data_IF_928067221880
#
_entry.id   IF_928067221880
#
_cell.length_a   1.000
_cell.length_b   1.000
_cell.length_c   1.000
_cell.angle_alpha   90.00
_cell.angle_beta   90.00
_cell.angle_gamma   90.00
#
_symmetry.space_group_name_H-M   'P 1'
#
loop_
_entity.id
_entity.type
_entity.pdbx_description
1 polymer ?
#
# COMPACT_ATOMS: atom_id res chain seq x y z
N UNK A 1 13.78 35.60 -20.32
CA UNK A 1 12.39 33.99 -20.11
C UNK A 1 12.21 33.07 -18.90
N UNK A 2 11.38 32.54 -18.15
CA UNK A 2 11.02 32.85 -16.70
C UNK A 2 11.16 31.15 -17.17
N UNK A 3 12.49 30.94 -16.32
CA UNK A 3 12.43 29.39 -15.63
C UNK A 3 10.92 28.48 -14.71
N UNK A 4 10.05 27.98 -15.94
CA UNK A 4 9.15 27.62 -15.60
C UNK A 4 9.30 26.59 -14.85
N UNK A 5 9.71 26.40 -13.77
CA UNK A 5 9.84 25.15 -12.55
C UNK A 5 9.40 23.78 -12.96
N UNK A 6 10.17 23.08 -13.60
CA UNK A 6 10.07 21.70 -13.33
C UNK A 6 9.55 21.01 -12.38
N UNK A 7 9.86 21.62 -11.13
CA UNK A 7 9.30 21.39 -9.50
C UNK A 7 7.91 22.09 -9.54
N UNK A 8 7.22 22.38 -10.52
CA UNK A 8 5.96 22.56 -10.66
C UNK A 8 5.26 20.99 -10.88
N UNK A 9 5.37 20.61 -11.97
CA UNK A 9 5.45 18.99 -12.61
C UNK A 9 6.00 18.25 -12.03
N UNK A 10 6.64 18.22 -11.41
CA UNK A 10 7.03 17.01 -10.28
C UNK A 10 6.22 17.21 -8.84
N UNK A 11 5.48 18.69 -8.31
CA UNK A 11 5.06 18.43 -7.47
C UNK A 11 3.18 18.34 -7.49
N UNK A 12 2.83 17.84 -8.89
CA UNK A 12 1.27 17.68 -9.24
C UNK A 12 1.85 15.72 -8.89
N UNK A 13 2.82 15.10 -9.04
CA UNK A 13 2.84 13.80 -8.79
C UNK A 13 2.70 13.31 -7.62
N UNK A 14 2.44 14.04 -6.97
CA UNK A 14 2.80 13.72 -5.00
C UNK A 14 1.02 13.99 -4.39
N UNK A 15 0.42 14.64 -4.83
CA UNK A 15 -1.08 14.57 -4.55
C UNK A 15 -2.21 14.20 -4.64
N UNK A 16 -2.39 13.16 -5.06
CA UNK A 16 -3.98 12.26 -4.96
C UNK A 16 -3.75 11.44 -3.33
N UNK A 17 -4.30 12.02 -2.39
CA UNK A 17 -4.56 11.41 -1.22
C UNK A 17 -5.68 10.44 -1.88
N UNK A 18 -4.58 8.82 -1.49
CA UNK A 18 -6.15 7.76 -1.36
C UNK A 18 -5.94 7.35 -0.50
N UNK A 19 -7.21 7.64 0.21
CA UNK A 19 -8.02 7.47 1.51
C UNK A 19 -8.63 6.09 1.74
N UNK A 20 -7.10 5.36 2.20
CA UNK A 20 -7.32 3.82 2.11
C UNK A 20 -6.73 4.04 3.73
N UNK A 21 -7.27 3.27 4.47
CA UNK A 21 -6.64 3.50 6.12
C UNK A 21 -5.14 2.21 5.75
N UNK A 22 -4.07 3.24 6.38
CA UNK A 22 -2.78 2.29 5.76
C UNK A 22 -2.72 1.64 4.85
N UNK A 23 -1.80 2.53 3.62
CA UNK A 23 -1.75 2.39 2.51
C UNK A 23 -0.87 1.17 2.20
N UNK A 24 -0.62 0.56 2.94
CA UNK A 24 0.57 -0.66 2.94
C UNK A 24 -0.12 -2.05 3.71
N UNK A 25 -1.08 -1.64 4.39
CA UNK A 25 -1.09 -2.91 5.35
C UNK A 25 -2.49 -3.63 5.08
N UNK A 26 -2.20 -4.84 5.13
CA UNK A 26 -3.63 -6.21 5.16
C UNK A 26 -3.83 -6.89 6.10
N UNK A 27 -4.75 -6.90 6.63
CA UNK A 27 -5.43 -7.71 7.70
C UNK A 27 -6.20 -9.11 7.37
N UNK A 28 -6.27 -9.45 6.05
CA UNK A 28 -6.74 -10.54 5.86
C UNK A 28 -5.92 -11.62 5.56
N UNK A 29 -4.82 -12.03 6.12
CA UNK A 29 -3.83 -12.85 5.96
C UNK A 29 -4.61 -14.25 6.06
N UNK A 30 -5.72 -14.65 6.94
CA UNK A 30 -6.22 -15.90 7.27
C UNK A 30 -7.51 -16.10 6.68
N UNK A 31 -7.77 -17.03 6.11
CA UNK A 31 -9.38 -17.82 5.68
C UNK A 31 -10.46 -17.13 6.83
N UNK A 32 -10.27 -17.51 8.18
CA UNK A 32 -11.28 -17.25 9.20
C UNK A 32 -11.55 -15.91 8.85
N UNK A 33 -10.80 -14.91 8.32
CA UNK A 33 -11.39 -13.46 8.10
C UNK A 33 -12.58 -13.27 7.54
N UNK A 34 -12.53 -14.44 5.89
CA UNK A 34 -14.02 -14.34 5.18
C UNK A 34 -15.13 -14.93 6.25
N UNK A 35 -14.88 -15.50 7.02
CA UNK A 35 -16.46 -15.88 7.98
C UNK A 35 -16.63 -14.59 8.86
N UNK A 36 -15.49 -13.77 9.18
CA UNK A 36 -15.85 -13.10 10.72
C UNK A 36 -14.63 -11.91 10.09
N UNK A 37 -14.71 -10.87 9.73
CA UNK A 37 -14.04 -9.80 10.07
C UNK A 37 -13.54 -9.10 10.88
N UNK A 38 -14.09 -8.64 12.04
CA UNK A 38 -13.59 -8.60 13.56
C UNK A 38 -13.10 -10.22 13.66
N UNK A 39 -11.59 -9.90 13.96
CA UNK A 39 -10.33 -11.06 14.58
C UNK A 39 -9.64 -10.97 16.13
N UNK A 40 -10.34 -8.96 16.52
CA UNK A 40 -9.29 -8.80 17.60
C UNK A 40 -9.40 -9.36 18.56
N UNK A 41 -10.73 -10.05 18.53
CA UNK A 41 -11.33 -10.81 20.32
C UNK A 41 -11.17 -12.13 19.75
N UNK A 42 -10.13 -12.67 19.32
CA UNK A 42 -10.50 -13.87 18.82
C UNK A 42 -9.30 -14.97 19.99
N UNK A 43 -9.72 -15.93 20.31
CA UNK A 43 -9.43 -16.55 21.52
C UNK A 43 -9.18 -18.59 21.31
N UNK A 44 -9.56 -18.58 19.79
CA UNK A 44 -9.75 -20.14 19.43
C UNK A 44 -9.41 -20.50 18.57
N UNK A 45 -8.07 -20.30 17.67
CA UNK A 45 -7.41 -19.94 16.44
C UNK A 45 -6.40 -19.34 16.53
N UNK A 46 -5.80 -19.72 15.71
CA UNK A 46 -3.88 -19.81 15.69
C UNK A 46 -3.62 -18.23 15.16
N UNK A 47 -4.69 -17.68 14.25
CA UNK A 47 -4.69 -16.58 13.26
C UNK A 47 -4.76 -15.31 14.61
N UNK A 48 -5.16 -15.85 15.75
CA UNK A 48 -4.54 -14.14 16.65
C UNK A 48 -3.38 -14.36 16.76
N UNK A 49 -2.46 -15.14 16.19
CA UNK A 49 -0.56 -14.13 16.22
C UNK A 49 -0.94 -13.50 15.42
N UNK A 50 -1.60 -12.70 14.75
CA UNK A 50 -1.43 -11.71 13.89
C UNK A 50 -2.59 -10.32 14.38
N UNK A 51 -3.63 -11.18 14.51
CA UNK A 51 -5.35 -10.34 14.75
C UNK A 51 -4.56 -9.82 16.57
N UNK A 52 -4.51 -9.90 17.14
CA UNK A 52 -4.40 -10.27 18.83
C UNK A 52 -3.85 -11.02 19.50
N UNK A 53 -2.28 -11.61 19.41
CA UNK A 53 -1.43 -12.38 19.93
C UNK A 53 -1.62 -12.65 21.46
N UNK A 54 -2.11 -11.79 21.93
CA UNK A 54 -2.38 -11.74 23.73
C UNK A 54 -3.75 -12.93 23.64
N UNK A 55 -5.07 -13.36 22.87
CA UNK A 55 -5.83 -13.97 22.79
C UNK A 55 -5.18 -15.26 22.82
N UNK A 56 -4.55 -15.76 21.87
CA UNK A 56 -3.52 -17.10 21.74
C UNK A 56 -3.19 -17.91 23.73
N UNK A 57 -3.66 -16.89 24.48
CA UNK A 57 -3.59 -17.61 25.97
C UNK A 57 -4.69 -18.30 26.35
N UNK A 58 -5.29 -18.07 25.77
CA UNK A 58 -6.82 -18.90 25.97
C UNK A 58 -7.02 -19.92 24.80
N UNK A 59 -6.25 -20.21 24.04
CA UNK A 59 -6.44 -21.71 23.35
C UNK A 59 -6.81 -22.51 24.31
N UNK A 60 -7.35 -23.67 24.16
CA UNK A 60 -8.75 -24.87 24.50
C UNK A 60 -7.35 -25.91 25.44
N UNK A 61 -6.34 -26.49 24.77
CA UNK A 61 -5.36 -27.31 25.18
C UNK A 61 -3.85 -26.56 25.50
N UNK A 62 -2.86 -27.12 25.95
CA UNK A 62 -1.57 -27.11 25.46
C UNK A 62 -1.02 -27.65 24.54
N UNK A 63 -0.38 -27.27 23.69
CA UNK A 63 0.43 -27.91 22.64
C UNK A 63 0.85 -27.13 21.16
N UNK A 64 1.02 -27.54 20.51
CA UNK A 64 1.46 -26.87 18.74
C UNK A 64 0.47 -25.83 17.78
N UNK A 65 0.15 -25.24 17.30
CA UNK A 65 -1.48 -24.96 16.42
C UNK A 65 -0.30 -24.57 15.37
N UNK A 66 -0.91 -24.52 14.32
CA UNK A 66 -0.54 -24.24 13.24
C UNK A 66 -1.62 -24.00 11.89
N UNK A 67 -1.37 -23.20 11.07
CA UNK A 67 -2.06 -22.58 9.66
C UNK A 67 -1.44 -22.59 8.42
N UNK A 68 -1.49 -22.99 7.52
CA UNK A 68 -1.20 -22.63 6.64
C UNK A 68 -2.08 -22.34 5.58
N UNK A 69 -2.04 -21.25 4.91
CA UNK A 69 -2.82 -20.75 3.27
C UNK A 69 -2.57 -19.97 2.13
N UNK A 70 -3.26 -19.95 1.36
CA UNK A 70 -2.37 -19.45 0.17
C UNK A 70 -3.93 -18.41 -0.03
N UNK A 71 -3.79 -17.48 -1.10
CA UNK A 71 -4.53 -16.62 -1.73
C UNK A 71 -4.31 -15.98 -2.68
N UNK A 72 -4.94 -16.14 -4.03
CA UNK A 72 -4.38 -15.21 -4.82
C UNK A 72 -5.77 -14.38 -4.95
N UNK A 73 -5.02 -13.19 -5.72
CA UNK A 73 -5.92 -12.21 -6.07
C UNK A 73 -5.80 -11.73 -7.72
N UNK A 74 -6.75 -11.80 -8.59
CA UNK A 74 -6.64 -11.01 -9.73
C UNK A 74 -7.94 -9.79 -9.82
N UNK A 75 -7.41 -8.54 -10.25
CA UNK A 75 -8.63 -7.70 -10.79
C UNK A 75 -8.04 -6.95 -11.90
N UNK A 76 -9.23 -6.09 -12.39
CA UNK A 76 -9.24 -5.57 -13.68
C UNK A 76 -9.73 -3.93 -13.31
N UNK A 77 -9.16 -3.06 -13.29
CA UNK A 77 -9.13 -1.65 -12.83
C UNK A 77 -9.36 -0.64 -14.13
N UNK A 78 -10.39 -0.68 -14.30
CA UNK A 78 -10.62 0.65 -15.58
C UNK A 78 -10.74 1.36 -14.87
N UNK A 79 -10.01 2.66 -15.85
CA UNK A 79 -10.24 4.10 -15.49
C UNK A 79 -10.80 5.54 -16.27
N UNK A 80 -11.79 5.57 -16.45
CA UNK A 80 -12.57 6.21 -17.58
C UNK A 80 -12.46 7.77 -17.21
N UNK A 81 -10.96 8.31 -17.79
CA UNK A 81 -10.34 9.68 -17.38
C UNK A 81 -11.07 10.51 -18.74
N UNK A 82 -11.64 11.64 -18.20
CA UNK A 82 -11.86 13.04 -18.91
C UNK A 82 -11.95 14.39 -18.03
N UNK A 83 -10.93 15.26 -18.87
CA UNK A 83 -10.59 16.35 -18.66
C UNK A 83 -10.45 17.58 -20.19
N UNK A 84 -12.05 18.20 -20.05
CA UNK A 84 -11.99 19.18 -21.08
C UNK A 84 -10.82 20.11 -21.51
N UNK A 85 -10.35 20.66 -20.41
CA UNK A 85 -9.19 21.31 -20.70
C UNK A 85 -8.01 21.15 -20.71
N UNK A 86 -7.52 19.53 -20.88
CA UNK A 86 -5.98 19.05 -20.90
C UNK A 86 -6.48 18.06 -22.64
N UNK A 87 -8.18 18.33 -22.60
CA UNK A 87 -8.36 17.67 -23.94
C UNK A 87 -7.98 16.56 -23.75
N UNK A 88 -8.26 15.64 -22.68
CA UNK A 88 -7.96 14.05 -22.82
C UNK A 88 -9.12 13.66 -22.07
N UNK A 89 -9.33 12.65 -22.75
CA UNK A 89 -10.65 11.30 -23.37
C UNK A 89 -10.30 10.65 -23.09
N UNK A 90 -9.90 8.97 -22.48
CA UNK A 90 -9.57 8.42 -22.33
C UNK A 90 -9.66 7.33 -21.87
N UNK A 91 -10.06 6.00 -22.05
CA UNK A 91 -10.03 4.91 -21.48
C UNK A 91 -8.85 3.96 -21.08
N UNK A 92 -8.48 3.23 -19.71
CA UNK A 92 -7.21 2.97 -19.31
C UNK A 92 -7.56 1.48 -18.84
N UNK A 93 -6.89 0.48 -19.13
CA UNK A 93 -7.11 -0.51 -18.47
C UNK A 93 -5.93 -1.08 -17.64
N UNK A 94 -6.35 -1.54 -16.07
CA UNK A 94 -5.33 -1.85 -15.57
C UNK A 94 -5.19 -3.62 -15.06
N UNK A 95 -4.46 -4.54 -15.22
CA UNK A 95 -4.75 -5.35 -15.04
C UNK A 95 -3.47 -6.04 -13.26
N UNK A 96 -4.42 -5.86 -12.28
CA UNK A 96 -3.71 -6.11 -10.80
C UNK A 96 -3.72 -7.96 -10.60
N UNK A 97 -2.23 -8.23 -10.59
CA UNK A 97 -2.19 -9.42 -10.26
C UNK A 97 -1.10 -9.54 -8.61
N UNK A 98 -2.47 -10.95 -7.88
CA UNK A 98 -0.89 -11.28 -6.60
C UNK A 98 -0.86 -12.99 -7.39
N UNK A 99 -0.49 -13.72 -7.43
CA UNK A 99 -0.92 -14.97 -7.96
C UNK A 99 -0.75 -16.13 -6.81
N UNK A 100 0.26 -15.29 -5.54
CA UNK A 100 0.57 -16.11 -4.68
C UNK A 100 0.45 -14.99 -3.22
N UNK A 101 -0.57 -15.32 -2.48
CA UNK A 101 -0.30 -14.44 -1.10
C UNK A 101 0.04 -15.59 0.19
N UNK A 102 0.88 -16.48 0.18
CA UNK A 102 1.39 -16.74 1.23
C UNK A 102 0.89 -15.95 2.83
N UNK A 103 0.35 -17.17 3.75
CA UNK A 103 0.38 -17.17 5.29
C UNK A 103 0.55 -18.02 5.98
N UNK A 104 1.45 -18.01 7.01
CA UNK A 104 2.22 -18.96 7.85
C UNK A 104 1.90 -18.20 8.76
N UNK A 105 0.83 -19.39 10.44
CA UNK A 105 0.93 -19.09 11.54
C UNK A 105 1.30 -20.41 12.34
N UNK A 106 2.00 -20.07 13.24
CA UNK A 106 2.38 -20.92 14.31
C UNK A 106 2.35 -20.26 15.73
N UNK A 107 1.58 -21.33 16.39
CA UNK A 107 1.66 -20.73 17.72
C UNK A 107 2.35 -22.54 18.64
N UNK A 108 3.00 -22.07 19.97
CA UNK A 108 2.82 -23.08 21.32
C UNK A 108 2.67 -22.99 22.37
N UNK A 109 1.24 -23.57 22.85
CA UNK A 109 0.84 -22.85 24.17
C UNK A 109 1.38 -24.62 25.40
N UNK A 110 2.24 -23.72 25.98
CA UNK A 110 2.59 -24.58 27.44
C UNK A 110 1.72 -23.88 29.09
N UNK A 111 0.64 -24.19 29.45
CA UNK A 111 0.08 -23.49 30.78
C UNK A 111 -0.05 -21.85 30.59
N UNK A 112 0.56 -21.40 31.05
CA UNK A 112 0.23 -19.83 30.83
C UNK A 112 1.16 -19.05 29.91
N UNK A 113 2.13 -19.91 29.27
CA UNK A 113 2.88 -18.80 28.31
C UNK A 113 2.73 -19.31 27.00
N UNK A 114 2.83 -19.01 25.89
CA UNK A 114 2.74 -19.21 24.71
C UNK A 114 3.56 -18.30 23.50
N UNK A 115 3.96 -19.07 23.10
CA UNK A 115 5.12 -18.31 22.00
C UNK A 115 4.62 -18.66 20.68
N UNK A 116 4.29 -17.13 19.64
CA UNK A 116 3.85 -17.18 18.86
C UNK A 116 4.31 -16.74 17.39
N UNK A 117 4.13 -17.09 15.94
CA UNK A 117 4.56 -15.94 14.81
C UNK A 117 4.02 -15.98 13.99
N UNK A 118 4.06 -15.51 13.02
CA UNK A 118 3.65 -15.37 11.67
C UNK A 118 4.12 -14.81 10.71
N UNK A 119 4.09 -15.64 9.13
CA UNK A 119 4.54 -14.47 8.29
C UNK A 119 3.72 -14.71 7.47
N UNK A 120 3.71 -13.56 6.48
CA UNK A 120 2.77 -13.19 5.22
C UNK A 120 2.97 -12.12 4.37
N UNK A 121 2.14 -11.97 3.63
CA UNK A 121 2.01 -10.44 2.87
C UNK A 121 1.52 -9.44 3.72
N UNK A 122 1.79 -8.57 4.41
CA UNK A 122 1.41 -7.53 5.46
C UNK A 122 0.69 -6.12 4.52
N UNK A 123 1.31 -6.36 3.45
CA UNK A 123 1.18 -4.83 2.92
C UNK A 123 1.58 -4.95 1.33
N UNK A 124 0.91 -3.77 0.45
CA UNK A 124 1.39 -3.91 -1.09
C UNK A 124 0.23 -4.43 -1.83
N UNK A 125 -0.11 -3.93 -2.94
CA UNK A 125 -1.29 -4.55 -3.92
C UNK A 125 -0.82 -5.51 -4.78
N UNK A 126 0.27 -6.07 -4.85
CA UNK A 126 0.09 -7.13 -6.05
C UNK A 126 1.11 -6.39 -7.20
N UNK A 127 1.20 -7.10 -8.30
CA UNK A 127 1.93 -6.64 -9.59
C UNK A 127 0.59 -5.63 -10.46
N UNK A 128 0.56 -4.49 -10.83
CA UNK A 128 -0.08 -4.07 -11.87
C UNK A 128 0.73 -3.16 -12.68
N UNK A 129 -0.11 -3.64 -14.31
CA UNK A 129 -0.21 -3.28 -15.34
C UNK A 129 -0.69 -2.42 -16.17
N UNK A 130 -0.65 -1.04 -16.60
CA UNK A 130 -1.50 -0.24 -17.24
C UNK A 130 -0.57 -0.57 -18.73
N UNK A 131 -1.04 -1.31 -19.94
CA UNK A 131 -0.52 -1.77 -21.23
C UNK A 131 -0.65 -0.09 -22.27
N UNK A 132 -1.48 0.50 -21.89
CA UNK A 132 -1.76 1.95 -22.42
C UNK A 132 -1.59 3.39 -20.93
N UNK A 133 -0.83 2.90 -20.73
CA UNK A 133 -0.55 3.91 -19.65
C UNK A 133 -1.24 4.14 -18.55
N UNK A 134 -0.84 5.34 -17.70
CA UNK A 134 -1.94 6.23 -16.56
C UNK A 134 -2.40 7.36 -16.85
N UNK A 135 -3.82 7.67 -16.45
CA UNK A 135 -4.31 9.03 -16.69
C UNK A 135 -3.43 10.00 -15.89
N UNK A 136 -2.66 9.65 -15.26
CA UNK A 136 -2.49 10.67 -14.09
C UNK A 136 -0.89 11.42 -15.26
N UNK A 137 -0.24 10.17 -15.59
CA UNK A 137 1.16 10.46 -16.45
C UNK A 137 1.06 11.13 -17.83
N UNK A 138 -0.11 10.35 -18.32
CA UNK A 138 -0.32 11.66 -19.23
C UNK A 138 -1.03 12.84 -19.28
N UNK A 139 -2.14 12.92 -18.33
CA UNK A 139 -2.22 14.48 -18.02
C UNK A 139 -1.22 15.71 -17.73
N UNK A 140 -0.23 14.97 -16.90
CA UNK A 140 1.02 15.64 -16.82
C UNK A 140 1.58 16.19 -17.74
N UNK A 141 1.90 15.33 -18.77
CA UNK A 141 2.52 15.70 -20.10
C UNK A 141 1.78 16.31 -20.77
N UNK A 142 0.49 16.13 -20.88
CA UNK A 142 -0.94 16.31 -22.03
C UNK A 142 -0.80 18.27 -21.37
N UNK A 143 -0.58 18.51 -19.99
CA UNK A 143 -0.35 20.29 -19.35
C UNK A 143 1.07 20.72 -19.71
N UNK A 144 2.17 20.04 -19.34
CA UNK A 144 3.11 20.49 -19.81
C UNK A 144 3.36 20.77 -21.31
N UNK A 145 3.04 20.00 -21.84
CA UNK A 145 2.95 20.34 -23.52
C UNK A 145 2.24 21.53 -24.03
N UNK A 146 0.41 21.29 -23.10
CA UNK A 146 0.06 22.80 -23.61
C UNK A 146 0.55 24.02 -22.95
N UNK A 147 0.90 23.93 -21.79
CA UNK A 147 2.15 25.08 -21.49
C UNK A 147 2.68 25.75 -22.14
N UNK A 148 3.51 24.97 -22.81
CA UNK A 148 4.55 25.45 -24.19
C UNK A 148 4.01 26.01 -25.25
N UNK A 149 2.53 25.45 -25.46
CA UNK A 149 1.58 26.53 -26.59
C UNK A 149 1.28 24.88 -27.35
N UNK A 150 1.84 23.75 -27.23
CA UNK A 150 1.35 22.29 -27.96
C UNK A 150 0.11 22.04 -28.03
N UNK A 151 -0.90 22.28 -28.57
CA UNK A 151 -2.13 21.38 -28.59
C UNK A 151 -2.05 20.02 -28.72
N UNK A 152 -3.68 19.24 -28.28
CA UNK A 152 -2.95 18.05 -27.51
C UNK A 152 -3.44 17.31 -29.31
N UNK A 153 -4.22 17.76 -30.01
CA UNK A 153 -3.80 17.40 -31.81
C UNK A 153 -2.71 17.44 -32.41
N UNK A 154 -1.57 17.83 -31.81
CA UNK A 154 -0.16 18.02 -32.36
C UNK A 154 0.47 17.18 -31.68
N UNK A 155 0.12 15.86 -31.38
CA UNK A 155 1.25 15.24 -30.83
C UNK A 155 0.60 13.93 -31.04
N UNK A 156 1.20 12.52 -30.82
CA UNK A 156 0.79 11.41 -30.56
C UNK A 156 1.46 11.12 -28.76
N UNK A 157 0.68 10.40 -28.32
CA UNK A 157 1.05 10.24 -27.01
C UNK A 157 0.97 8.63 -26.42
N UNK A 158 1.93 8.11 -26.12
CA UNK A 158 1.94 6.56 -26.08
C UNK A 158 2.64 6.31 -24.93
N UNK A 159 2.11 5.36 -23.78
CA UNK A 159 2.65 5.35 -22.43
C UNK A 159 2.13 3.80 -22.65
N UNK A 160 3.04 3.51 -21.36
CA UNK A 160 2.70 1.85 -20.45
C UNK A 160 3.59 2.00 -19.22
N UNK A 161 2.84 1.69 -17.82
CA UNK A 161 3.68 0.96 -16.77
C UNK A 161 3.36 -0.35 -16.11
N UNK A 162 4.46 -0.52 -15.42
CA UNK A 162 4.26 -1.73 -14.43
C UNK A 162 4.49 -1.20 -13.13
N UNK A 163 3.88 -1.90 -11.83
CA UNK A 163 4.12 -1.20 -10.48
C UNK A 163 4.28 -2.44 -9.66
N UNK A 164 4.85 -2.99 -8.60
CA UNK A 164 4.87 -3.53 -8.12
C UNK A 164 5.02 -3.51 -6.74
N UNK A 165 4.08 -3.72 -5.28
CA UNK A 165 4.81 -3.41 -4.18
C UNK A 165 4.49 -4.64 -3.41
N UNK A 166 5.03 -5.13 -2.23
CA UNK A 166 4.91 -6.18 -1.59
C UNK A 166 5.50 -6.23 -0.37
N UNK A 167 5.01 -6.09 1.10
CA UNK A 167 5.49 -5.76 2.13
C UNK A 167 5.34 -7.72 2.54
N UNK A 168 6.51 -8.20 3.12
CA UNK A 168 6.94 -9.23 3.58
C UNK A 168 7.16 -8.95 5.19
N UNK A 169 6.24 -9.70 6.06
CA UNK A 169 6.30 -9.60 7.43
C UNK A 169 6.40 -10.83 7.97
N UNK A 170 7.70 -11.33 8.71
CA UNK A 170 7.82 -11.97 9.87
C UNK A 170 7.55 -11.12 11.68
N UNK A 171 6.23 -12.09 12.03
CA UNK A 171 6.21 -11.87 13.14
C UNK A 171 6.75 -12.97 14.55
N UNK A 172 6.91 -12.35 15.70
CA UNK A 172 7.28 -13.23 17.07
C UNK A 172 7.08 -13.00 18.08
N UNK A 173 6.55 -13.76 18.95
CA UNK A 173 6.63 -12.86 20.97
C UNK A 173 5.66 -13.40 21.47
N UNK A 174 5.52 -13.30 22.33
CA UNK A 174 5.34 -14.05 23.93
C UNK A 174 4.03 -13.50 24.68
N UNK A 175 3.31 -14.52 24.73
CA UNK A 175 1.74 -14.07 25.19
C UNK A 175 1.80 -14.67 26.60
N UNK A 176 1.78 -14.37 28.01
CA UNK A 176 1.28 -14.48 29.30
C UNK A 176 0.27 -14.24 29.51
N UNK A 177 -0.40 -15.22 30.36
CA UNK A 177 -1.84 -15.17 30.81
C UNK A 177 -1.23 -15.21 32.08
N UNK A 178 -1.74 -13.84 32.18
CA UNK A 178 -1.94 -12.85 33.95
C UNK A 178 -2.47 -13.50 34.97
N UNK A 179 -4.06 -13.81 34.77
CA UNK A 179 -4.83 -14.05 35.46
C UNK A 179 -5.87 -15.11 34.90
N UNK A 180 -6.68 -16.02 35.00
CA UNK A 180 -7.62 -16.96 34.23
C UNK A 180 -8.20 -15.92 33.33
N UNK A 181 -8.66 -14.70 33.27
CA UNK A 181 -9.24 -14.03 32.83
C UNK A 181 -8.64 -12.65 32.17
N UNK A 182 -7.44 -12.59 32.27
CA UNK A 182 -6.62 -11.78 31.71
C UNK A 182 -5.32 -12.04 31.04
N UNK A 183 -4.78 -11.66 29.62
CA UNK A 183 -3.45 -11.66 29.07
C UNK A 183 -2.73 -10.74 28.50
N UNK A 184 -1.48 -10.86 28.31
CA UNK A 184 -0.94 -9.81 27.54
C UNK A 184 0.32 -10.78 26.88
N UNK A 185 0.32 -9.91 25.44
CA UNK A 185 1.47 -10.13 24.87
C UNK A 185 2.20 -8.66 24.22
N UNK A 186 3.67 -9.29 24.06
CA UNK A 186 4.69 -8.23 23.61
C UNK A 186 5.58 -9.22 22.66
N UNK A 187 5.60 -8.28 21.48
CA UNK A 187 6.81 -9.23 20.34
C UNK A 187 6.82 -8.02 19.50
N UNK A 188 7.43 -8.19 18.13
CA UNK A 188 7.56 -7.57 17.01
C UNK A 188 7.94 -8.23 15.84
N UNK A 189 7.45 -7.16 14.79
CA UNK A 189 7.66 -7.80 12.82
C UNK A 189 8.33 -6.93 12.37
N UNK A 190 9.02 -7.97 11.60
CA UNK A 190 10.07 -7.45 10.59
C UNK A 190 9.45 -7.60 9.33
N UNK A 191 9.90 -6.09 8.61
CA UNK A 191 8.50 -5.73 7.39
C UNK A 191 10.08 -5.69 6.71
N UNK A 192 9.81 -6.31 5.29
CA UNK A 192 10.80 -5.93 4.01
C UNK A 192 9.93 -5.59 3.28
N UNK A 193 9.77 -4.31 2.16
CA UNK A 193 9.54 -4.01 1.33
C UNK A 193 10.53 -4.41 0.27
N UNK A 194 9.48 -4.53 -0.89
CA UNK A 194 10.40 -5.09 -2.65
C UNK A 194 8.87 -4.55 -2.51
N UNK A 195 9.43 -3.97 -4.25
CA UNK A 195 8.75 -2.87 -5.18
C UNK A 195 9.46 -2.25 -6.27
N UNK A 196 8.74 -1.59 -7.15
CA UNK A 196 9.51 -0.91 -7.82
C UNK A 196 8.74 -0.37 -9.33
N UNK A 197 9.09 0.26 -9.94
CA UNK A 197 8.10 0.64 -11.30
C UNK A 197 8.98 1.01 -12.79
N UNK A 198 8.16 0.24 -13.43
CA UNK A 198 9.12 0.35 -15.01
C UNK A 198 7.75 0.73 -15.90
N UNK A 199 8.33 1.67 -16.64
CA UNK A 199 7.32 2.20 -17.80
C UNK A 199 8.29 3.24 -18.70
N UNK A 200 7.45 3.38 -19.63
CA UNK A 200 8.21 4.22 -20.55
C UNK A 200 6.28 5.41 -20.97
N UNK A 201 7.01 6.44 -21.16
CA UNK A 201 6.28 7.63 -21.86
C UNK A 201 7.29 8.58 -23.19
N UNK A 202 6.21 7.99 -24.36
CA UNK A 202 6.52 9.05 -25.10
C UNK A 202 5.80 9.98 -25.86
N UNK A 203 5.72 11.22 -26.01
CA UNK A 203 4.82 12.33 -26.56
C UNK A 203 5.98 12.92 -27.94
N UNK A 204 5.25 12.27 -29.39
CA UNK A 204 6.04 12.34 -30.35
C UNK A 204 5.04 13.62 -31.25
N UNK A 205 5.67 14.47 -32.00
CA UNK A 205 4.87 15.23 -33.01
C UNK A 205 4.13 14.84 -34.15
N UNK A 206 2.95 15.01 -34.08
CA UNK A 206 2.00 14.24 -35.09
C UNK A 206 1.88 14.90 -36.28
N UNK A 207 1.84 16.57 -36.48
CA UNK A 207 2.22 17.64 -37.07
C UNK A 207 3.69 18.25 -37.21
N UNK A 208 3.42 18.77 -38.48
CA UNK A 208 4.50 19.58 -38.27
C UNK A 208 4.33 20.96 -37.49
N UNK A 209 5.66 21.14 -36.54
CA UNK A 209 5.10 22.55 -35.41
C UNK A 209 6.11 23.65 -35.93
N UNK A 210 5.28 24.89 -35.74
CA UNK A 210 6.40 25.95 -36.02
C UNK A 210 6.73 26.26 -34.59
N UNK A 211 8.07 26.76 -35.03
CA UNK A 211 8.90 27.26 -34.11
C UNK A 211 8.99 28.73 -34.39
N UNK A 212 8.79 29.59 -32.80
CA UNK A 212 8.99 30.71 -33.17
C UNK A 212 10.57 31.54 -33.73
N UNK A 213 11.14 30.98 -33.61
CA UNK A 213 12.57 31.32 -34.16
C UNK A 213 12.65 30.79 -36.14
N UNK A 214 11.47 30.83 -36.27
CA UNK A 214 11.56 30.28 -37.69
C UNK A 214 12.06 28.88 -37.81
N UNK A 215 11.13 27.92 -38.87
CA UNK A 215 10.99 26.62 -39.38
C UNK A 215 10.24 25.75 -38.74
N UNK A 216 9.97 24.39 -38.50
CA UNK A 216 9.44 23.59 -37.69
C UNK A 216 10.02 22.51 -37.22
N UNK A 217 9.36 21.93 -36.00
CA UNK A 217 9.74 20.68 -35.69
C UNK A 217 8.84 19.37 -36.19
N UNK A 218 9.59 18.58 -37.08
CA UNK A 218 9.27 17.64 -38.13
C UNK A 218 8.28 16.39 -37.68
N UNK A 219 7.25 16.14 -38.18
CA UNK A 219 6.18 15.02 -37.87
C UNK A 219 7.36 13.69 -37.24
N UNK A 220 6.91 13.40 -36.18
CA UNK A 220 7.67 11.67 -35.23
C UNK A 220 8.76 12.39 -34.66
N UNK A 221 8.80 13.79 -34.64
CA UNK A 221 9.94 14.18 -33.73
C UNK A 221 9.78 13.89 -32.08
N UNK A 222 10.43 13.47 -30.89
CA UNK A 222 10.44 13.06 -30.08
C UNK A 222 10.27 14.82 -29.40
N UNK A 223 8.69 14.79 -28.37
CA UNK A 223 8.83 16.18 -27.72
C UNK A 223 9.05 16.17 -26.40
N UNK A 224 8.73 14.79 -25.89
CA UNK A 224 8.47 14.56 -24.55
C UNK A 224 8.74 12.64 -24.55
N UNK A 225 9.88 12.16 -23.76
CA UNK A 225 10.63 11.15 -23.65
C UNK A 225 11.27 10.17 -22.18
N UNK A 226 10.25 10.05 -21.42
CA UNK A 226 10.65 9.45 -20.03
C UNK A 226 10.80 7.81 -19.82
N UNK A 227 11.86 7.30 -19.76
CA UNK A 227 12.05 5.71 -19.54
C UNK A 227 12.50 5.29 -18.09
N UNK A 228 11.81 4.66 -17.12
CA UNK A 228 11.95 4.01 -16.22
C UNK A 228 12.09 2.65 -15.55
N UNK A 229 13.25 2.41 -15.18
CA UNK A 229 13.25 0.99 -14.64
C UNK A 229 13.78 1.11 -13.36
N UNK A 230 13.11 1.29 -11.97
CA UNK A 230 13.54 1.66 -10.93
C UNK A 230 13.20 0.21 -9.66
N UNK A 231 13.97 -0.83 -9.22
CA UNK A 231 13.32 -1.59 -8.27
C UNK A 231 13.81 -1.02 -7.09
N UNK A 232 12.64 -1.12 -5.94
CA UNK A 232 12.98 -0.12 -4.60
C UNK A 232 12.86 -1.63 -3.38
N UNK A 233 13.66 -1.30 -2.53
CA UNK A 233 13.73 -2.41 -0.92
C UNK A 233 13.86 -1.38 0.07
N UNK A 234 13.32 -2.04 1.05
CA UNK A 234 13.54 -1.31 2.40
C UNK A 234 13.13 -2.06 3.79
N UNK A 235 13.34 -2.04 4.90
CA UNK A 235 13.49 -3.09 5.63
C UNK A 235 12.74 -1.97 7.37
N UNK A 236 11.94 -2.30 8.09
CA UNK A 236 11.10 -1.38 8.66
C UNK A 236 10.88 -2.68 10.23
N UNK A 237 11.12 -1.92 11.41
CA UNK A 237 10.53 -2.97 12.46
C UNK A 237 9.40 -2.21 13.01
N UNK A 238 8.25 -3.33 13.10
CA UNK A 238 7.32 -2.65 14.68
C UNK A 238 7.15 -3.28 15.89
N UNK A 239 7.42 -3.00 16.83
CA UNK A 239 7.09 -3.12 18.33
C UNK A 239 5.77 -3.49 17.88
N UNK A 240 5.28 -4.66 18.71
CA UNK A 240 3.64 -5.34 18.78
C UNK A 240 3.12 -5.53 20.16
N UNK A 241 2.33 -4.68 21.00
CA UNK A 241 1.84 -5.12 22.36
C UNK A 241 0.59 -5.58 22.06
N UNK A 242 -0.27 -6.78 23.27
CA UNK A 242 -1.88 -6.67 22.98
C UNK A 242 -2.44 -7.07 24.13
N UNK A 243 -3.43 -7.19 24.73
CA UNK A 243 -4.37 -7.14 25.72
C UNK A 243 -5.25 -7.99 25.44
N UNK A 244 -5.94 -8.91 26.34
CA UNK A 244 -7.13 -9.72 26.01
C UNK A 244 -7.58 -10.29 27.34
N UNK A 245 -9.19 -9.83 27.29
CA UNK A 245 -9.38 -10.16 28.44
C UNK A 245 -10.90 -10.93 28.45
N UNK A 246 -11.16 -12.16 29.06
CA UNK A 246 -11.96 -13.30 28.77
C UNK A 246 -13.09 -13.15 29.91
N UNK A 247 -14.12 -12.61 30.04
CA UNK A 247 -15.42 -12.72 31.24
C UNK A 247 -16.12 -13.60 30.90
N UNK A 248 -16.26 -14.63 30.90
CA UNK A 248 -17.00 -15.99 30.43
C UNK A 248 -17.55 -15.95 28.87
N UNK A 249 -18.48 -15.21 28.45
CA UNK A 249 -19.21 -15.27 26.69
C UNK A 249 -18.69 -14.08 26.47
N UNK A 250 -18.31 -13.07 26.80
CA UNK A 250 -17.43 -11.76 26.46
C UNK A 250 -16.23 -11.49 26.64
N UNK A 251 -15.55 -11.43 25.21
CA UNK A 251 -14.23 -11.16 25.08
C UNK A 251 -13.80 -9.81 24.64
N UNK A 252 -12.80 -9.32 25.42
CA UNK A 252 -12.54 -7.51 24.70
C UNK A 252 -10.71 -8.18 24.62
N UNK A 253 -10.45 -7.43 23.40
CA UNK A 253 -8.94 -7.70 22.37
C UNK A 253 -8.41 -5.96 22.33
N UNK A 254 -7.26 -5.73 22.79
CA UNK A 254 -6.43 -4.65 22.30
C UNK A 254 -5.47 -4.95 21.85
N UNK A 255 -4.96 -4.17 20.80
CA UNK A 255 -3.19 -4.35 20.52
C UNK A 255 -2.90 -2.96 19.77
N UNK A 256 -1.97 -2.72 20.06
CA UNK A 256 -0.96 -1.76 19.81
C UNK A 256 0.19 -2.12 18.36
N UNK A 257 0.11 -1.30 17.70
CA UNK A 257 1.31 -1.49 16.75
C UNK A 257 1.84 -0.40 16.57
N UNK A 258 3.58 -0.41 16.54
CA UNK A 258 4.13 0.43 16.58
C UNK A 258 4.47 1.70 15.44
N UNK A 259 4.64 2.70 14.99
CA UNK A 259 5.12 2.93 13.96
C UNK A 259 6.38 2.41 13.19
N UNK A 260 6.25 1.87 12.32
CA UNK A 260 7.86 1.44 11.73
C UNK A 260 8.16 2.38 10.65
N UNK A 261 9.18 3.02 10.91
CA UNK A 261 10.24 3.55 9.80
C UNK A 261 10.66 2.72 8.52
N UNK A 262 10.18 3.21 7.58
CA UNK A 262 10.51 2.39 6.40
C UNK A 262 11.08 3.04 5.52
N UNK A 263 12.35 3.12 5.10
CA UNK A 263 12.71 4.04 4.17
C UNK A 263 13.20 3.04 2.97
N UNK A 264 12.96 3.15 2.12
CA UNK A 264 12.93 2.68 0.69
C UNK A 264 14.35 3.08 -0.16
N UNK A 265 15.04 2.39 -0.80
CA UNK A 265 16.18 2.55 -1.17
C UNK A 265 15.76 2.47 -2.98
N UNK A 266 16.24 3.28 -3.57
CA UNK A 266 15.99 3.01 -5.21
C UNK A 266 17.16 2.29 -5.97
N UNK A 267 17.28 1.38 -6.60
CA UNK A 267 17.91 0.35 -6.85
C UNK A 267 17.81 0.77 -9.04
N UNK A 268 17.98 1.69 -9.47
CA UNK A 268 17.57 1.93 -10.48
C UNK A 268 18.62 2.38 -11.89
N UNK A 269 17.74 0.99 -12.87
CA UNK A 269 18.41 0.71 -13.86
C UNK A 269 18.34 1.47 -15.23
N UNK A 270 17.59 2.29 -15.32
CA UNK A 270 16.75 3.15 -16.39
C UNK A 270 16.08 4.42 -15.44
N UNK A 271 16.77 5.07 -15.94
CA UNK A 271 16.24 7.05 -15.52
C UNK A 271 16.43 7.87 -16.43
N UNK A 272 15.41 7.97 -17.25
CA UNK A 272 15.61 9.15 -18.45
C UNK A 272 14.65 10.09 -18.43
N UNK A 273 15.06 11.56 -18.94
CA UNK A 273 13.95 12.10 -19.29
C UNK A 273 14.65 13.38 -20.13
N UNK A 274 13.56 12.88 -21.21
CA UNK A 274 14.01 13.80 -22.62
C UNK A 274 13.27 14.72 -22.77
N UNK A 275 13.21 16.25 -23.18
CA UNK A 275 12.77 16.80 -23.91
C UNK A 275 13.20 17.62 -25.09
N UNK A 276 12.25 18.09 -25.63
CA UNK A 276 12.67 18.85 -27.10
C UNK A 276 13.56 20.19 -26.66
N UNK A 277 14.31 20.79 -26.99
CA UNK A 277 15.41 21.45 -26.77
C UNK A 277 15.83 21.67 -25.47
N UNK A 278 15.94 20.39 -24.89
CA UNK A 278 16.60 20.26 -23.58
C UNK A 278 17.49 19.17 -23.29
N UNK A 279 19.00 19.41 -22.48
CA UNK A 279 19.41 18.32 -22.72
C UNK A 279 19.08 17.47 -21.55
N UNK A 280 18.99 16.00 -21.79
CA UNK A 280 18.46 14.94 -21.18
C UNK A 280 18.94 14.83 -19.39
N UNK A 281 18.12 14.73 -18.82
CA UNK A 281 17.98 14.37 -17.25
C UNK A 281 17.45 13.37 -17.21
N UNK A 282 17.56 13.25 -15.50
CA UNK A 282 16.71 12.14 -14.43
C UNK A 282 15.76 12.72 -13.81
N UNK A 283 14.77 12.06 -13.38
CA UNK A 283 13.85 12.36 -12.56
C UNK A 283 14.28 12.22 -11.40
N UNK A 284 14.36 13.13 -10.65
CA UNK A 284 15.14 13.35 -9.02
C UNK A 284 14.78 12.46 -8.10
N UNK A 285 13.29 11.87 -8.17
CA UNK A 285 13.00 11.22 -7.17
C UNK A 285 13.34 9.66 -7.35
N UNK A 286 13.69 9.46 -8.41
CA UNK A 286 13.75 7.75 -8.80
C UNK A 286 15.34 7.59 -9.18
N UNK A 287 16.22 8.63 -8.86
CA UNK A 287 17.58 7.97 -8.84
C UNK A 287 18.12 7.36 -8.74
N UNK A 288 19.23 6.79 -8.72
CA UNK A 288 19.83 5.34 -7.96
C UNK A 288 20.33 6.13 -6.72
N UNK A 289 20.10 5.31 -5.73
CA UNK A 289 20.21 5.43 -4.57
C UNK A 289 19.65 5.97 -3.33
N UNK A 290 18.47 6.81 -4.06
CA UNK A 290 17.84 7.65 -3.07
C UNK A 290 17.12 7.17 -2.39
N UNK A 291 16.61 7.39 -1.20
CA UNK A 291 16.41 7.16 -0.50
C UNK A 291 15.20 7.68 0.26
N UNK A 292 13.39 7.17 0.53
CA UNK A 292 12.53 7.83 0.58
C UNK A 292 11.76 7.28 1.78
N UNK A 293 11.37 7.97 2.71
CA UNK A 293 10.43 7.70 3.70
C UNK A 293 8.83 6.84 3.10
N UNK A 294 8.67 5.61 3.29
CA UNK A 294 7.52 5.33 3.46
C UNK A 294 7.17 3.77 4.61
N UNK A 295 6.64 5.00 5.63
CA UNK A 295 6.37 4.67 6.77
C UNK A 295 5.53 3.54 6.92
N UNK A 296 5.25 2.47 8.08
CA UNK A 296 4.38 1.67 7.91
C UNK A 296 3.46 2.46 9.59
N UNK A 297 2.17 3.04 9.33
CA UNK A 297 1.78 3.87 10.50
C UNK A 297 1.53 3.01 11.82
N UNK A 298 1.56 3.82 12.89
CA UNK A 298 1.11 3.02 14.08
C UNK A 298 -0.55 2.65 13.88
N UNK A 299 -0.96 1.48 14.27
CA UNK A 299 -2.25 1.43 14.53
C UNK A 299 -2.81 0.91 15.82
N UNK A 300 -3.79 1.32 16.75
CA UNK A 300 -4.39 0.80 17.13
C UNK A 300 -5.90 0.13 17.07
N UNK A 301 -6.06 -1.14 17.45
CA UNK A 301 -7.11 -2.23 17.38
C UNK A 301 -7.70 -2.36 18.64
N UNK A 302 -9.12 -2.18 18.54
CA UNK A 302 -9.82 -2.65 20.22
C UNK A 302 -11.26 -3.27 19.28
N UNK A 303 -11.29 -4.36 20.41
CA UNK A 303 -12.08 -5.40 19.12
C UNK A 303 -13.11 -6.14 21.00
N UNK A 304 -14.46 -6.47 20.42
CA UNK A 304 -15.53 -6.85 21.42
C UNK A 304 -16.32 -8.02 20.66
N UNK A 305 -15.99 -9.44 21.45
CA UNK A 305 -16.90 -10.31 20.62
C UNK A 305 -17.56 -11.12 21.76
N UNK A 306 -19.41 -11.29 21.33
CA UNK A 306 -20.08 -12.12 22.64
C UNK A 306 -20.08 -13.20 22.10
N UNK A 307 -20.64 -14.44 22.81
CA UNK A 307 -21.14 -15.66 22.57
C UNK A 307 -22.64 -15.57 23.41
N UNK A 308 -23.73 -15.73 22.24
CA UNK A 308 -24.54 -15.41 22.92
C UNK A 308 -25.22 -16.90 23.09
N UNK A 309 -25.14 -17.98 22.09
CA UNK A 309 -25.27 -19.17 21.74
C UNK A 309 -24.21 -20.23 21.21
N UNK A 310 -23.40 -21.20 21.68
CA UNK A 310 -22.56 -22.10 20.89
C UNK A 310 -22.58 -21.97 19.75
N UNK A 311 -23.51 -21.58 19.03
CA UNK A 311 -23.69 -21.40 17.78
C UNK A 311 -23.62 -19.89 16.79
N UNK A 312 -23.83 -19.22 17.96
CA UNK A 312 -24.28 -18.08 17.62
C UNK A 312 -22.93 -16.82 18.58
N UNK A 313 -22.13 -16.27 17.71
CA UNK A 313 -21.05 -15.44 18.55
C UNK A 313 -21.36 -13.74 17.32
N UNK A 314 -21.52 -12.71 17.71
CA UNK A 314 -20.87 -11.46 17.54
C UNK A 314 -19.85 -10.65 17.74
N UNK A 315 -19.59 -10.09 17.11
CA UNK A 315 -18.39 -9.17 17.06
C UNK A 315 -17.99 -7.90 16.74
N UNK A 316 -17.42 -7.09 17.03
CA UNK A 316 -17.22 -5.67 17.00
C UNK A 316 -15.35 -5.41 16.69
N UNK A 317 -14.55 -4.79 15.74
CA UNK A 317 -13.44 -4.29 16.01
C UNK A 317 -13.22 -2.61 15.58
N UNK A 318 -12.46 -2.12 16.14
CA UNK A 318 -12.23 -1.24 15.67
C UNK A 318 -10.53 -0.69 15.34
N UNK A 319 -10.45 -0.35 14.50
CA UNK A 319 -8.76 0.35 14.20
C UNK A 319 -8.72 1.59 14.11
N UNK A 320 -7.81 2.25 14.34
CA UNK A 320 -7.29 3.24 14.31
C UNK A 320 -6.29 3.91 13.73
N UNK A 321 -5.41 4.26 12.67
CA UNK A 321 -4.07 4.42 12.16
C UNK A 321 -3.90 5.92 12.52
N UNK A 322 -2.63 6.00 12.63
CA UNK A 322 -1.81 7.11 12.88
C UNK A 322 -1.12 7.92 11.62
N UNK A 323 -1.92 7.96 10.37
CA UNK A 323 -1.55 8.00 9.04
C UNK A 323 -0.63 9.67 8.77
N UNK A 324 -0.98 10.34 10.13
CA UNK A 324 -0.83 11.92 9.97
C UNK A 324 0.70 12.00 10.36
N UNK A 325 1.53 11.11 10.92
CA UNK A 325 2.27 10.68 11.57
C UNK A 325 3.27 9.96 10.97
N UNK A 326 3.52 9.66 9.69
CA UNK A 326 4.38 8.88 8.87
C UNK A 326 4.66 9.87 7.68
N UNK A 327 5.61 9.52 7.34
CA UNK A 327 6.61 9.63 6.12
C UNK A 327 6.39 9.11 4.35
N UNK A 328 5.86 9.58 3.59
CA UNK A 328 5.77 8.81 2.64
C UNK A 328 6.28 9.85 1.52
N UNK A 329 6.45 8.61 0.31
CA UNK A 329 6.86 9.31 -1.08
C UNK A 329 6.78 10.80 -1.40
N UNK A 330 8.16 11.36 -1.66
CA UNK A 330 8.06 13.18 -1.44
C UNK A 330 8.77 13.19 -0.53
N UNK A 331 9.79 12.87 0.42
CA UNK A 331 10.28 13.16 1.23
C UNK A 331 9.90 13.22 2.42
N UNK A 332 10.56 14.21 3.04
CA UNK A 332 9.92 14.85 4.55
C UNK A 332 8.64 15.41 4.94
N UNK A 333 7.64 15.58 4.05
CA UNK A 333 6.25 15.92 4.39
C UNK A 333 5.30 14.86 5.10
N UNK A 334 4.47 15.54 5.66
CA UNK A 334 3.52 14.55 6.23
C UNK A 334 2.75 14.65 5.35
N UNK A 335 1.98 12.90 4.86
CA UNK A 335 1.14 13.22 3.72
C UNK A 335 -0.08 13.19 3.80
N UNK A 336 -0.81 12.95 4.97
CA UNK A 336 -2.06 13.18 5.79
C UNK A 336 -2.00 13.93 6.90
N UNK A 337 -3.53 14.62 7.09
CA UNK A 337 -3.43 15.75 8.29
C UNK A 337 -4.34 15.10 9.35
N UNK A 338 -4.84 13.82 9.06
CA UNK A 338 -5.61 12.73 9.77
C UNK A 338 -5.62 11.94 9.94
N UNK A 339 -5.75 10.76 11.16
CA UNK A 339 -5.59 9.47 11.30
C UNK A 339 -6.76 9.06 10.28
N UNK A 340 -7.00 7.65 10.02
CA UNK A 340 -7.92 6.88 9.46
C UNK A 340 -8.58 5.82 10.45
N UNK A 341 -9.67 5.70 10.31
CA UNK A 341 -10.54 4.69 11.26
C UNK A 341 -11.04 3.78 10.69
N UNK A 342 -11.31 2.75 10.71
CA UNK A 342 -12.08 1.31 10.58
C UNK A 342 -12.54 0.69 11.42
N UNK A 343 -14.09 0.77 10.61
CA UNK A 343 -15.08 -0.25 11.79
C UNK A 343 -15.34 -1.52 10.99
N UNK A 344 -14.83 -2.41 11.76
CA UNK A 344 -15.23 -3.97 11.16
C UNK A 344 -16.42 -4.95 12.16
N UNK A 345 -17.37 -4.92 11.50
CA UNK A 345 -18.62 -5.58 11.56
C UNK A 345 -18.68 -6.68 10.63
N UNK A 346 -20.07 -7.70 10.71
CA UNK A 346 -20.48 -8.36 10.21
C UNK A 346 -21.56 -7.85 9.18
N UNK A 347 -21.65 -6.79 8.99
CA UNK A 347 -22.54 -5.91 8.19
C UNK A 347 -21.18 -5.11 7.25
N UNK A 348 -20.19 -4.87 7.59
CA UNK A 348 -19.13 -4.14 6.89
C UNK A 348 -18.15 -5.19 5.99
N UNK A 349 -19.29 -5.29 4.48
CA UNK A 349 -18.70 -6.35 3.48
C UNK A 349 -18.05 -5.50 2.28
N UNK A 350 -17.91 -4.50 3.04
CA UNK A 350 -17.15 -3.02 2.07
C UNK A 350 -15.97 -2.69 3.03
N UNK A 351 -14.79 -3.13 2.33
CA UNK A 351 -13.62 -2.26 2.01
C UNK A 351 -13.96 -0.75 1.46
N UNK A 352 -14.56 0.14 1.96
CA UNK A 352 -14.42 1.25 1.37
C UNK A 352 -13.47 2.02 0.90
N UNK A 353 -12.93 1.33 -0.19
CA UNK A 353 -12.32 2.10 -1.45
C UNK A 353 -12.67 2.93 -1.99
N UNK A 354 -13.16 3.21 -2.29
CA UNK A 354 -14.09 4.59 -2.93
C UNK A 354 -14.26 5.78 -1.86
N UNK A 355 -13.22 6.43 -2.35
CA UNK A 355 -13.20 8.19 -2.57
C UNK A 355 -12.17 9.00 -2.40
#
# INVERSE_FOLDING_TARGET
MRKISLISIAMLIVSIPTFAGGLLTNTNQHPAFLRMLSRGANTTSVDAALSNPAGLAFLPKDGFYTSLSIQSAFQTRNIDASCEALGLDKYYEGKASAPVIPSVFAAYKKGDWTISGFFGITGGGGKASFDDGLSMFDAMVIGGLLQQGIPGKAYTLNSYMDGKQYIYSVQLGLTYKITDWLSAFAGGRMNYFTGGYKGALNASAAVDLPMPTGGAIPVGTELIGIDLDCSQTGWGFTPVIGLDAKFGKLTIGAKYEFKANLNIENNTKVNSLRMIGAPESELEDYKHGVNTPNDIPAMLSVAAAYEFLPVLRASVEYHFYDDKNVGMAGGKQKFLTKGTNEYLDRKSTRLNSSH
#
